data_IF_854442289499
#
_entry.id   IF_854442289499
#
_cell.length_a   1.000
_cell.length_b   1.000
_cell.length_c   1.000
_cell.angle_alpha   90.00
_cell.angle_beta   90.00
_cell.angle_gamma   90.00
#
_symmetry.space_group_name_H-M   'P 1'
#
loop_
_entity.id
_entity.type
_entity.pdbx_description
1 polymer ?
#
# COMPACT_ATOMS: atom_id res chain seq x y z
N UNK A 1 -26.53 -52.95 -48.87
CA UNK A 1 -27.36 -52.25 -49.84
C UNK A 1 -28.78 -51.99 -49.30
N UNK A 2 -29.18 -50.45 -49.94
CA UNK A 2 -30.03 -49.50 -49.96
C UNK A 2 -29.82 -48.70 -47.80
N UNK A 3 -30.29 -47.17 -47.98
CA UNK A 3 -30.61 -47.02 -48.89
C UNK A 3 -30.43 -45.06 -47.73
N UNK A 4 -30.24 -43.87 -49.11
CA UNK A 4 -29.86 -42.57 -48.20
C UNK A 4 -31.27 -41.94 -47.63
N UNK A 5 -31.22 -41.24 -46.98
CA UNK A 5 -32.03 -39.79 -46.78
C UNK A 5 -31.28 -38.75 -46.26
N UNK A 6 -31.06 -38.09 -46.94
CA UNK A 6 -30.45 -36.72 -46.57
C UNK A 6 -31.94 -36.16 -46.13
N UNK A 7 -32.11 -35.07 -45.17
CA UNK A 7 -32.25 -33.98 -45.15
C UNK A 7 -31.08 -33.10 -44.34
N UNK A 8 -31.20 -31.53 -45.65
CA UNK A 8 -30.27 -30.76 -45.27
C UNK A 8 -31.34 -29.57 -44.92
N UNK A 9 -31.03 -28.99 -43.82
CA UNK A 9 -31.34 -28.04 -43.18
C UNK A 9 -30.60 -26.79 -42.89
N UNK A 10 -29.68 -26.36 -43.28
CA UNK A 10 -28.71 -25.22 -42.79
C UNK A 10 -29.69 -24.20 -41.36
N UNK A 11 -28.33 -24.28 -40.85
CA UNK A 11 -28.81 -23.44 -39.12
C UNK A 11 -27.31 -22.92 -38.54
N UNK A 12 -26.78 -22.08 -38.87
CA UNK A 12 -25.68 -21.18 -38.15
C UNK A 12 -24.36 -21.92 -37.64
N UNK A 13 -22.97 -21.51 -38.24
CA UNK A 13 -22.15 -21.52 -37.64
C UNK A 13 -21.54 -20.74 -36.36
N UNK A 14 -20.67 -21.20 -35.27
CA UNK A 14 -19.58 -20.99 -34.18
C UNK A 14 -19.69 -19.29 -34.70
N UNK A 15 -19.91 -18.38 -33.32
CA UNK A 15 -19.14 -17.95 -32.66
C UNK A 15 -19.01 -17.91 -31.19
N UNK A 16 -18.67 -19.12 -30.40
CA UNK A 16 -18.06 -18.86 -29.11
C UNK A 16 -16.99 -17.99 -28.87
N UNK A 17 -16.99 -16.85 -28.55
CA UNK A 17 -16.75 -15.94 -28.40
C UNK A 17 -16.26 -16.31 -26.48
N UNK A 18 -15.91 -17.18 -26.20
CA UNK A 18 -15.37 -16.72 -24.47
C UNK A 18 -14.83 -15.45 -24.34
N UNK A 19 -15.72 -15.11 -23.38
CA UNK A 19 -14.91 -13.83 -22.86
C UNK A 19 -13.73 -14.21 -22.18
N UNK A 20 -12.40 -13.85 -22.51
CA UNK A 20 -11.13 -13.40 -22.07
C UNK A 20 -11.13 -12.72 -20.81
N UNK A 21 -11.85 -13.21 -19.61
CA UNK A 21 -11.22 -12.44 -18.51
C UNK A 21 -9.35 -12.29 -18.22
N UNK A 22 -9.44 -10.92 -18.82
CA UNK A 22 -8.15 -10.51 -18.61
C UNK A 22 -8.73 -9.31 -17.46
N UNK A 23 -7.77 -9.01 -15.86
CA UNK A 23 -6.17 -9.40 -16.05
C UNK A 23 -6.02 -8.37 -14.27
N UNK A 24 -5.59 -9.64 -13.47
CA UNK A 24 -5.29 -8.88 -12.32
C UNK A 24 -4.76 -7.42 -12.00
N UNK A 25 -5.41 -6.83 -11.21
CA UNK A 25 -4.39 -5.74 -11.39
C UNK A 25 -3.71 -6.18 -9.39
N UNK A 26 -2.41 -5.63 -9.44
CA UNK A 26 -2.00 -6.05 -8.26
C UNK A 26 -2.55 -4.94 -7.35
N UNK A 27 -3.32 -5.77 -6.54
CA UNK A 27 -4.41 -4.93 -5.45
C UNK A 27 -2.63 -4.55 -3.94
N UNK A 28 -2.54 -3.72 -3.76
CA UNK A 28 -2.08 -3.20 -2.79
C UNK A 28 -2.38 -3.68 -1.64
N UNK A 29 -1.67 -4.42 -0.25
CA UNK A 29 -2.69 -4.61 0.69
C UNK A 29 -2.21 -2.94 1.87
N UNK A 30 -3.57 -2.40 2.05
CA UNK A 30 -3.60 -1.97 2.67
C UNK A 30 -4.11 -2.67 3.86
N UNK A 31 -3.96 -1.87 5.32
CA UNK A 31 -4.64 -2.00 6.40
C UNK A 31 -5.87 -2.61 6.67
N UNK A 32 -6.54 -2.92 5.50
CA UNK A 32 -7.49 -4.30 4.83
C UNK A 32 -7.69 -5.55 5.25
N UNK A 33 -7.06 -5.95 6.03
CA UNK A 33 -7.25 -7.41 6.72
C UNK A 33 -8.33 -7.09 7.58
N UNK A 34 -8.36 -6.17 9.05
CA UNK A 34 -9.17 -6.13 9.87
C UNK A 34 -10.33 -5.51 9.56
N UNK A 35 -10.54 -5.07 8.39
CA UNK A 35 -11.57 -3.84 8.08
C UNK A 35 -12.99 -5.07 7.32
N UNK A 36 -12.40 -6.23 6.81
CA UNK A 36 -13.63 -6.87 5.59
C UNK A 36 -14.70 -7.02 6.88
N UNK A 37 -14.61 -6.90 8.08
CA UNK A 37 -16.17 -7.22 9.13
C UNK A 37 -16.93 -5.97 9.00
N UNK A 38 -16.17 -4.85 8.78
CA UNK A 38 -17.00 -3.90 9.49
C UNK A 38 -17.97 -3.16 8.90
N UNK A 39 -19.21 -3.31 9.19
CA UNK A 39 -20.97 -2.82 8.36
C UNK A 39 -20.39 -1.09 7.85
N UNK A 40 -19.85 -0.24 8.94
CA UNK A 40 -19.79 1.27 8.76
C UNK A 40 -18.79 1.41 9.84
N UNK A 41 -17.62 2.20 8.74
CA UNK A 41 -16.73 3.15 9.73
C UNK A 41 -16.13 3.91 9.44
N UNK A 42 -14.90 5.01 10.58
CA UNK A 42 -14.27 6.10 9.66
C UNK A 42 -13.19 5.87 9.43
N UNK A 43 -12.68 5.92 8.08
CA UNK A 43 -11.63 6.02 7.85
C UNK A 43 -10.13 6.36 8.38
N UNK A 44 -10.53 7.74 9.19
CA UNK A 44 -9.69 8.42 10.42
C UNK A 44 -9.43 7.61 11.12
N UNK A 45 -10.16 6.29 11.76
CA UNK A 45 -10.09 5.42 12.91
C UNK A 45 -9.13 4.45 12.56
N UNK A 46 -8.64 4.25 11.17
CA UNK A 46 -7.57 3.47 10.97
C UNK A 46 -6.48 4.03 9.82
N UNK A 47 -5.87 4.96 10.46
CA UNK A 47 -4.88 5.74 9.87
C UNK A 47 -3.97 5.28 11.09
N UNK A 48 -2.65 5.37 10.41
CA UNK A 48 -1.67 5.19 11.65
C UNK A 48 -1.34 6.30 12.66
N UNK A 49 -1.49 6.01 13.73
CA UNK A 49 -1.63 6.87 14.43
C UNK A 49 -0.10 7.60 15.18
N UNK A 50 0.00 9.08 15.17
CA UNK A 50 1.27 9.18 15.79
C UNK A 50 2.27 8.91 17.01
N UNK A 51 3.20 8.79 16.79
CA UNK A 51 4.31 7.89 17.51
C UNK A 51 5.51 8.69 17.66
N UNK A 52 6.32 8.80 18.62
CA UNK A 52 7.53 9.45 19.26
C UNK A 52 9.02 9.35 17.85
N UNK A 53 8.30 8.21 17.54
CA UNK A 53 9.83 7.06 16.95
C UNK A 53 8.42 6.12 16.93
N UNK A 54 9.26 5.33 15.30
CA UNK A 54 8.45 4.31 14.37
C UNK A 54 9.78 3.30 14.54
N UNK A 55 9.02 2.03 14.81
CA UNK A 55 10.52 0.67 14.56
C UNK A 55 9.22 -0.23 13.74
N UNK A 56 10.15 -0.05 11.97
CA UNK A 56 9.48 -1.21 12.04
C UNK A 56 10.64 -2.05 11.04
N UNK A 57 10.65 -3.05 12.11
CA UNK A 57 12.58 -4.33 12.02
C UNK A 57 11.86 -5.02 10.79
N UNK A 58 10.47 -5.43 10.45
CA UNK A 58 10.47 -6.32 9.21
C UNK A 58 10.56 -5.57 7.69
N UNK A 59 10.22 -3.84 8.08
CA UNK A 59 10.85 -2.97 7.29
C UNK A 59 12.20 -2.69 7.11
N UNK A 60 13.10 -3.04 8.19
CA UNK A 60 13.97 -1.93 8.31
C UNK A 60 14.49 -0.96 8.14
N UNK A 61 13.61 -0.13 8.95
CA UNK A 61 13.21 0.95 9.59
C UNK A 61 13.37 1.56 10.54
N UNK A 62 14.31 2.80 11.14
CA UNK A 62 13.55 3.01 12.61
C UNK A 62 13.48 4.69 11.91
N UNK A 63 12.51 5.55 12.37
CA UNK A 63 12.47 7.28 12.29
C UNK A 63 11.81 7.62 13.33
N UNK A 64 12.29 9.02 13.25
CA UNK A 64 11.38 10.04 13.82
C UNK A 64 10.68 10.82 12.87
N UNK A 65 9.41 11.51 13.31
CA UNK A 65 8.81 12.86 12.22
C UNK A 65 9.60 14.20 12.42
N UNK A 66 9.46 14.77 11.32
CA UNK A 66 9.42 16.15 11.97
C UNK A 66 8.41 16.98 12.59
N UNK A 67 8.77 18.35 13.68
CA UNK A 67 7.88 18.69 14.33
C UNK A 67 6.12 19.29 13.66
N UNK A 68 6.80 19.58 12.60
CA UNK A 68 5.86 19.96 11.65
C UNK A 68 4.46 18.92 11.11
N UNK A 69 5.14 17.63 10.87
CA UNK A 69 4.83 16.75 10.42
C UNK A 69 3.69 15.96 11.66
N UNK A 70 4.03 15.73 12.90
CA UNK A 70 3.74 15.51 13.57
C UNK A 70 2.70 15.86 14.17
N UNK A 71 2.80 17.81 14.52
CA UNK A 71 1.63 18.47 14.52
C UNK A 71 0.32 18.16 13.69
N UNK A 72 0.66 18.05 12.27
CA UNK A 72 -0.08 17.94 11.43
C UNK A 72 -1.04 16.69 11.13
N UNK A 73 -0.49 15.37 12.25
CA UNK A 73 -0.95 14.52 12.28
C UNK A 73 -1.80 14.44 13.41
N UNK A 74 -1.25 15.18 14.48
CA UNK A 74 -1.93 15.09 15.76
C UNK A 74 -3.21 16.19 15.49
N UNK A 75 -3.35 17.09 14.40
CA UNK A 75 -4.65 17.86 13.96
C UNK A 75 -4.93 17.48 12.98
N UNK A 76 -4.51 15.62 12.25
CA UNK A 76 -5.84 15.08 11.81
C UNK A 76 -5.66 15.73 9.95
N UNK A 77 -5.10 17.07 9.52
CA UNK A 77 -4.77 17.45 8.40
C UNK A 77 -3.66 16.82 7.67
N UNK A 78 -2.80 16.24 8.17
CA UNK A 78 -2.34 14.69 7.42
C UNK A 78 -2.34 13.82 8.46
N UNK A 79 -2.77 12.47 7.86
CA UNK A 79 -2.29 10.75 7.66
C UNK A 79 -1.82 10.09 7.26
N UNK A 80 -1.04 9.00 7.93
CA UNK A 80 0.01 8.09 7.97
C UNK A 80 -0.77 6.66 7.05
N UNK A 81 -0.95 6.43 6.36
CA UNK A 81 -1.45 5.62 5.45
C UNK A 81 0.03 3.94 5.29
N UNK A 82 -0.44 2.78 5.24
CA UNK A 82 0.53 1.39 4.84
C UNK A 82 0.07 0.81 3.66
N UNK A 83 1.28 1.02 2.88
CA UNK A 83 1.06 0.16 1.45
C UNK A 83 2.11 -0.83 1.33
N UNK A 84 1.30 -2.35 0.91
CA UNK A 84 3.29 -3.56 0.29
C UNK A 84 2.30 -3.90 -0.59
N UNK A 85 3.44 -4.70 -1.04
CA UNK A 85 2.83 -5.47 -1.60
C UNK A 85 2.03 -7.21 -1.49
N UNK A 86 1.58 -8.10 -2.44
CA UNK A 86 0.99 -8.87 -1.87
C UNK A 86 1.73 -9.92 -0.98
N UNK A 87 0.85 -10.43 -0.15
CA UNK A 87 1.58 -11.01 1.21
C UNK A 87 1.81 -12.54 0.87
N UNK A 88 1.31 -13.21 -0.30
CA UNK A 88 1.62 -14.13 -0.77
C UNK A 88 3.01 -14.18 -1.84
N UNK A 89 3.55 -13.30 -2.23
CA UNK A 89 4.56 -12.87 -3.01
C UNK A 89 5.82 -12.60 -2.45
N UNK A 90 6.76 -12.66 -3.31
CA UNK A 90 8.11 -11.84 -2.46
C UNK A 90 7.93 -10.45 -2.06
N UNK A 91 8.12 -9.89 -1.51
CA UNK A 91 8.29 -8.80 -1.08
C UNK A 91 8.72 -7.62 -1.71
N UNK A 92 8.11 -7.33 -2.63
CA UNK A 92 8.66 -6.17 -3.90
C UNK A 92 8.24 -4.70 -3.63
N UNK A 93 7.83 -4.18 -2.24
CA UNK A 93 7.69 -3.01 -1.47
C UNK A 93 7.02 -2.75 -0.30
N UNK A 94 7.44 -2.01 0.11
CA UNK A 94 6.96 -1.38 1.79
C UNK A 94 6.70 0.07 1.76
N UNK A 95 5.75 0.93 2.44
CA UNK A 95 5.96 2.08 2.46
C UNK A 95 4.76 2.70 3.25
N UNK A 96 5.60 3.71 4.31
CA UNK A 96 3.97 5.01 4.74
C UNK A 96 4.54 5.90 3.71
N UNK A 97 2.71 6.20 3.44
CA UNK A 97 2.39 7.18 3.06
C UNK A 97 1.55 8.44 4.02
N UNK A 98 2.27 9.89 3.11
CA UNK A 98 1.69 10.93 3.88
C UNK A 98 0.64 11.81 3.38
N UNK A 99 -0.67 11.87 3.75
CA UNK A 99 -1.77 11.99 2.78
C UNK A 99 -2.28 13.62 3.50
N UNK A 100 -2.44 14.56 3.01
CA UNK A 100 -3.32 15.62 3.03
C UNK A 100 -4.60 15.20 3.35
N UNK A 101 -5.37 15.61 4.51
CA UNK A 101 -6.54 15.32 4.57
C UNK A 101 -7.54 16.63 4.81
N UNK A 102 -8.37 16.91 3.70
CA UNK A 102 -10.15 17.98 4.05
C UNK A 102 -10.79 17.73 4.80
N UNK A 103 -11.57 18.98 5.59
CA UNK A 103 -12.38 18.03 6.34
C UNK A 103 -13.55 17.01 6.17
N UNK A 104 -14.19 17.49 4.91
CA UNK A 104 -14.67 16.57 4.34
C UNK A 104 -14.79 15.16 4.75
N UNK A 105 -13.40 14.85 4.30
CA UNK A 105 -12.63 13.76 4.16
C UNK A 105 -12.41 13.40 5.57
N UNK A 106 -12.41 14.36 6.61
CA UNK A 106 -12.08 13.85 7.88
C UNK A 106 -13.37 13.47 8.74
N UNK A 107 -14.23 13.81 8.31
CA UNK A 107 -16.03 13.51 8.50
C UNK A 107 -16.31 11.93 8.05
N UNK A 108 -15.91 11.57 7.17
CA UNK A 108 -16.15 10.71 6.12
C UNK A 108 -16.51 9.46 6.75
N UNK A 109 -17.91 8.50 6.34
CA UNK A 109 -18.19 7.33 7.14
C UNK A 109 -18.52 5.92 5.77
N UNK A 110 -17.67 5.37 5.72
CA UNK A 110 -17.65 4.68 4.92
C UNK A 110 -18.33 3.24 5.08
N UNK A 111 -18.89 2.37 4.24
CA UNK A 111 -19.86 0.97 4.01
C UNK A 111 -18.97 -0.22 4.11
N UNK A 112 -18.27 -0.10 3.37
CA UNK A 112 -17.44 -1.04 3.11
C UNK A 112 -15.74 -0.75 2.41
N UNK A 113 -14.92 -1.99 1.98
CA UNK A 113 -13.30 -1.73 1.55
C UNK A 113 -13.68 -0.57 0.62
N UNK A 114 -14.18 -0.84 -0.93
CA UNK A 114 -14.62 0.03 -1.91
C UNK A 114 -14.70 1.33 -1.56
N UNK A 115 -15.61 1.68 -0.28
CA UNK A 115 -15.74 2.66 -0.51
C UNK A 115 -14.12 3.65 0.26
N UNK A 116 -14.15 2.64 1.48
CA UNK A 116 -12.68 3.05 2.01
C UNK A 116 -11.68 3.01 0.67
N UNK A 117 -11.20 2.66 -0.16
CA UNK A 117 -10.28 2.14 -1.35
C UNK A 117 -10.61 3.86 -1.74
N UNK A 118 -11.56 4.10 -2.14
CA UNK A 118 -12.25 5.40 -2.92
C UNK A 118 -11.73 7.17 -2.21
N UNK A 119 -11.56 6.28 -0.55
CA UNK A 119 -11.31 7.93 0.02
C UNK A 119 -10.21 7.93 0.26
N UNK A 120 -9.50 6.67 0.27
CA UNK A 120 -7.73 6.52 0.39
C UNK A 120 -7.44 7.35 -0.85
N UNK A 121 -7.64 6.31 -1.88
CA UNK A 121 -6.98 7.19 -3.82
C UNK A 121 -7.89 8.60 -3.72
N UNK A 122 -8.32 9.33 -3.30
CA UNK A 122 -8.80 11.03 -3.56
C UNK A 122 -8.12 11.89 -2.20
N UNK A 123 -7.02 10.84 -1.50
CA UNK A 123 -6.04 11.66 -0.47
C UNK A 123 -5.57 12.49 -1.79
N UNK A 124 -4.94 13.81 -1.00
CA UNK A 124 -3.79 14.21 -1.54
C UNK A 124 -2.25 13.72 -1.32
N UNK A 125 -1.51 13.07 -1.83
CA UNK A 125 -0.28 12.69 -1.44
C UNK A 125 0.66 14.37 -1.41
N UNK A 126 1.43 13.84 -0.17
CA UNK A 126 2.26 14.67 0.09
C UNK A 126 4.02 14.04 -0.16
N UNK A 127 4.08 12.54 0.18
CA UNK A 127 5.37 12.16 0.05
C UNK A 127 5.26 10.54 1.06
N UNK A 128 5.96 9.87 0.84
CA UNK A 128 6.27 8.72 1.37
C UNK A 128 7.85 8.37 1.73
N UNK A 129 7.96 7.61 2.91
CA UNK A 129 9.25 6.83 3.28
C UNK A 129 9.08 5.07 3.00
N UNK A 130 9.98 4.56 1.94
CA UNK A 130 9.63 3.21 2.21
C UNK A 130 11.34 2.57 0.92
N UNK A 131 10.41 1.11 1.03
CA UNK A 131 11.84 0.78 0.70
C UNK A 131 10.61 -0.49 -0.81
N UNK A 132 11.65 -0.35 -1.49
CA UNK A 132 11.36 -0.92 -2.92
C UNK A 132 12.59 -2.15 -3.54
N UNK A 133 12.49 -3.56 -3.80
CA UNK A 133 13.04 -4.24 -4.22
C UNK A 133 14.17 -3.12 -5.66
N UNK A 134 15.53 -3.61 -5.20
CA UNK A 134 16.74 -3.44 -5.97
C UNK A 134 16.34 -3.20 -7.36
N UNK A 135 16.93 -2.42 -7.88
CA UNK A 135 16.50 -2.35 -10.13
C UNK A 135 15.22 -1.93 -10.36
N UNK A 136 14.43 -1.69 -9.08
CA UNK A 136 12.88 -1.21 -9.06
C UNK A 136 13.38 0.49 -10.24
N UNK A 137 12.72 0.65 -11.17
CA UNK A 137 12.72 1.79 -12.07
C UNK A 137 12.01 2.97 -10.99
N UNK A 138 12.54 3.88 -11.74
CA UNK A 138 11.94 5.75 -11.29
C UNK A 138 10.80 5.43 -11.45
N UNK A 139 10.10 4.82 -13.07
CA UNK A 139 8.69 5.03 -13.08
C UNK A 139 7.81 3.96 -12.25
N UNK A 140 8.33 3.01 -12.07
CA UNK A 140 7.98 1.63 -11.20
C UNK A 140 7.05 2.20 -9.63
N UNK A 141 8.54 2.68 -9.11
CA UNK A 141 8.60 4.06 -7.83
C UNK A 141 7.32 5.01 -7.87
N UNK A 142 7.20 5.85 -8.90
CA UNK A 142 6.37 6.97 -9.27
C UNK A 142 4.94 6.51 -9.61
N UNK A 143 5.06 5.05 -10.04
CA UNK A 143 3.35 4.49 -10.26
C UNK A 143 2.90 4.67 -8.93
N UNK A 144 3.66 3.41 -8.29
CA UNK A 144 3.50 3.21 -6.89
C UNK A 144 2.89 4.80 -5.49
N UNK A 145 4.12 4.94 -5.69
CA UNK A 145 3.94 6.51 -4.56
C UNK A 145 2.79 7.08 -4.84
N UNK A 146 2.64 7.50 -6.13
CA UNK A 146 1.79 8.79 -6.66
C UNK A 146 2.53 10.02 -6.80
N UNK A 147 3.76 10.23 -6.15
CA UNK A 147 4.87 11.20 -6.14
C UNK A 147 5.60 11.39 -7.25
N UNK A 148 6.08 12.59 -7.33
CA UNK A 148 6.65 13.37 -8.67
C UNK A 148 8.01 13.24 -8.62
N UNK A 149 8.79 13.53 -7.30
CA UNK A 149 10.24 12.88 -6.93
C UNK A 149 10.45 12.22 -6.33
N UNK A 150 11.79 11.64 -6.30
CA UNK A 150 12.49 10.61 -5.52
C UNK A 150 13.84 10.47 -5.25
N UNK A 151 14.30 10.57 -3.35
CA UNK A 151 15.18 10.94 -3.34
C UNK A 151 15.79 8.99 -2.17
N UNK A 152 16.77 8.61 -2.86
CA UNK A 152 17.04 7.34 -2.70
C UNK A 152 18.17 7.67 -0.89
N UNK A 153 17.90 7.32 -0.02
CA UNK A 153 18.40 7.46 1.42
C UNK A 153 19.20 6.12 1.85
N UNK A 154 18.85 5.04 1.17
CA UNK A 154 20.07 4.05 1.19
C UNK A 154 19.75 2.48 0.47
N UNK A 155 20.13 1.61 1.29
CA UNK A 155 19.92 0.39 0.28
C UNK A 155 20.08 -0.84 1.53
N UNK A 156 19.58 -1.86 1.82
CA UNK A 156 19.28 -2.79 3.11
C UNK A 156 20.84 -3.35 3.22
N UNK A 157 21.07 -3.91 4.35
CA UNK A 157 22.19 -4.32 4.44
C UNK A 157 22.82 -6.12 3.59
N UNK A 158 21.62 -6.82 3.28
CA UNK A 158 21.60 -7.82 2.43
C UNK A 158 22.00 -7.00 1.08
N UNK A 159 21.35 -5.63 1.30
CA UNK A 159 21.96 -5.21 -0.23
C UNK A 159 20.16 -5.36 -1.70
N UNK A 160 19.37 -6.39 -1.16
CA UNK A 160 18.24 -6.61 -2.18
C UNK A 160 17.24 -5.31 -1.91
N UNK A 161 17.40 -4.72 -1.28
CA UNK A 161 16.41 -3.60 -1.62
C UNK A 161 17.30 -2.02 -1.09
N UNK A 162 16.37 -0.83 -1.78
CA UNK A 162 16.70 0.49 -1.77
C UNK A 162 15.70 1.04 -1.39
N UNK A 163 16.04 2.44 -0.32
CA UNK A 163 15.38 3.05 0.12
C UNK A 163 15.18 4.34 -0.20
N UNK A 164 13.98 4.88 -0.15
CA UNK A 164 13.43 6.46 -0.70
C UNK A 164 12.51 7.49 0.10
N UNK A 165 13.20 8.38 0.21
CA UNK A 165 11.87 9.30 0.26
C UNK A 165 11.10 9.62 -0.89
N UNK A 166 10.16 9.85 -1.01
CA UNK A 166 9.29 10.03 -2.14
C UNK A 166 8.29 11.59 -1.70
N UNK A 167 7.90 12.65 -2.99
CA UNK A 167 7.86 13.78 -2.21
C UNK A 167 6.79 14.53 -3.61
N UNK A 168 5.93 15.04 -3.24
CA UNK A 168 5.00 15.75 -4.65
C UNK A 168 5.89 17.42 -4.95
N UNK A 169 6.32 17.86 -3.68
CA UNK A 169 6.85 19.20 -3.89
C UNK A 169 7.96 19.82 -2.94
N UNK A 170 8.81 20.51 -3.16
CA UNK A 170 9.81 20.59 -1.94
C UNK A 170 9.71 21.04 -0.96
N UNK A 171 8.17 21.61 -0.55
CA UNK A 171 7.87 21.91 0.81
C UNK A 171 8.06 20.52 1.77
N UNK A 172 7.66 19.65 1.04
CA UNK A 172 7.54 18.39 2.35
C UNK A 172 8.15 17.43 2.04
N UNK A 173 9.40 17.60 0.73
CA UNK A 173 10.71 17.43 0.83
C UNK A 173 11.69 17.91 2.16
N UNK A 174 11.19 19.22 2.51
CA UNK A 174 12.10 19.99 3.71
C UNK A 174 11.66 18.57 4.93
N UNK A 175 10.37 18.96 4.95
CA UNK A 175 9.64 17.84 6.39
C UNK A 175 10.35 16.43 6.25
N UNK A 176 10.41 15.97 5.48
CA UNK A 176 10.93 14.89 5.04
C UNK A 176 12.51 14.42 5.69
N UNK A 177 13.56 15.73 5.02
CA UNK A 177 14.53 15.91 5.31
C UNK A 177 15.02 16.32 7.17
N UNK A 178 13.95 16.95 7.42
CA UNK A 178 13.89 16.78 8.76
C UNK A 178 13.81 15.65 10.06
N UNK A 179 13.28 14.68 9.35
CA UNK A 179 12.72 13.50 10.30
C UNK A 179 13.98 12.99 10.31
N UNK A 180 14.37 12.11 11.42
CA UNK A 180 15.51 11.92 11.85
C UNK A 180 15.37 10.03 11.13
N UNK A 181 15.68 9.38 9.91
CA UNK A 181 15.30 8.08 9.30
C UNK A 181 16.72 7.45 9.38
N UNK A 182 16.78 6.08 9.65
CA UNK A 182 17.78 5.29 10.36
C UNK A 182 17.20 4.07 9.20
N UNK A 183 18.36 3.43 8.44
CA UNK A 183 18.39 1.75 7.52
C UNK A 183 18.93 1.01 9.30
N UNK A 184 17.99 -0.06 9.13
CA UNK A 184 18.14 -0.68 10.35
C UNK A 184 18.27 -2.73 9.77
N UNK A 185 18.80 -3.25 10.32
CA UNK A 185 18.84 -4.37 9.96
C UNK A 185 17.32 -5.22 10.06
N UNK A 186 17.06 -5.49 8.94
CA UNK A 186 15.50 -6.29 8.30
C UNK A 186 15.73 -7.67 9.33
N UNK A 187 14.95 -7.78 9.72
CA UNK A 187 14.30 -9.28 10.45
C UNK A 187 13.35 -10.00 9.04
N UNK A 188 13.41 -11.40 9.36
CA UNK A 188 13.13 -12.05 7.88
C UNK A 188 11.47 -12.03 8.41
N UNK A 189 10.89 -11.76 7.31
CA UNK A 189 9.39 -12.10 7.21
C UNK A 189 8.48 -12.50 8.51
N UNK A 190 7.30 -12.52 9.07
CA UNK A 190 6.88 -13.41 10.16
C UNK A 190 6.07 -13.94 9.05
N UNK A 191 5.40 -15.27 9.40
CA UNK A 191 3.82 -15.83 8.62
C UNK A 191 3.23 -15.43 8.43
N UNK A 192 3.51 -13.94 8.84
CA UNK A 192 1.73 -13.51 8.09
C UNK A 192 2.27 -12.34 7.00
N UNK A 193 3.35 -12.53 6.77
CA UNK A 193 4.14 -11.77 5.78
C UNK A 193 3.95 -9.75 5.73
N UNK A 194 3.38 -9.60 6.47
CA UNK A 194 3.66 -7.72 7.14
C UNK A 194 4.30 -7.36 8.12
N UNK A 195 5.02 -6.12 6.71
CA UNK A 195 6.33 -5.56 7.34
C UNK A 195 5.97 -4.49 7.84
N UNK A 196 4.94 -3.73 7.52
CA UNK A 196 4.11 -2.64 7.90
C UNK A 196 3.78 -2.27 9.48
N UNK A 197 3.77 -3.47 10.34
CA UNK A 197 3.76 -3.54 11.64
C UNK A 197 5.17 -3.66 12.76
N UNK A 198 5.20 -2.57 13.89
CA UNK A 198 6.20 -2.68 14.73
C UNK A 198 6.04 -4.57 15.19
N UNK A 199 7.18 -4.80 15.95
CA UNK A 199 7.40 -6.36 16.08
C UNK A 199 6.52 -6.51 17.33
N UNK A 200 6.21 -5.16 18.49
CA UNK A 200 5.20 -5.66 19.27
C UNK A 200 4.04 -5.36 19.14
N UNK A 201 3.72 -5.31 17.95
CA UNK A 201 2.20 -4.45 17.51
C UNK A 201 2.05 -6.10 17.05
N UNK A 202 2.69 -7.18 16.30
CA UNK A 202 2.53 -8.56 16.19
C UNK A 202 2.43 -9.87 16.74
N UNK A 203 3.03 -9.07 18.09
CA UNK A 203 3.29 -10.31 19.30
C UNK A 203 1.75 -10.97 19.75
N UNK A 204 1.03 -10.14 19.30
CA UNK A 204 -0.28 -10.42 19.80
C UNK A 204 -1.87 -10.41 18.97
N UNK A 205 -1.34 -10.27 17.41
CA UNK A 205 -2.08 -10.87 16.53
C UNK A 205 -2.20 -12.59 16.02
N UNK A 206 -3.12 -12.97 16.19
CA UNK A 206 -3.68 -14.18 16.41
C UNK A 206 -3.43 -14.43 14.56
N UNK A 207 -2.67 -15.71 13.86
CA UNK A 207 -2.41 -15.76 13.09
C UNK A 207 -4.23 -16.77 12.57
N UNK A 208 -4.50 -16.04 11.52
CA UNK A 208 -5.91 -16.37 10.93
C UNK A 208 -5.57 -17.85 9.99
N UNK A 209 -5.66 -19.00 10.44
CA UNK A 209 -5.52 -19.72 10.09
C UNK A 209 -6.96 -19.90 8.76
N UNK A 210 -6.61 -19.99 7.91
CA UNK A 210 -7.75 -20.53 6.63
C UNK A 210 -8.42 -21.99 7.13
#
# INVERSE_FOLDING_TARGET
MKLIRKVMMLGVVCLSIALVGCQNKTEALTSSVTIKDKASFKPMNETIDYKEDYVYEYLGLKFSLSQNIKEAMNNKSLVMLDSQSALNEELRYAFLSFNKVSRKQQDAVVQNMNEYMKWEKNLERSGTIGMYKKGMSKKEITELTQCTYHKKIGISHDGQYSYYISYQNDTFKRELEQCHIEIIDRLEENDNGFVLKEKKDLENTEVFND
#
